data_IF_224771933170
#
_entry.id   IF_224771933170
#
_cell.length_a   1.000
_cell.length_b   1.000
_cell.length_c   1.000
_cell.angle_alpha   90.00
_cell.angle_beta   90.00
_cell.angle_gamma   90.00
#
_symmetry.space_group_name_H-M   'P 1'
#
loop_
_entity.id
_entity.type
_entity.pdbx_description
1 polymer ?
2 non-polymer ?
3 non-polymer ?
4 non-polymer ?
5 non-polymer ?
6 non-polymer ?
7 non-polymer ?
8 water ?
#
# COMPACT_ATOMS: atom_id res chain seq x y z
N UNK A 4 -13.34 -13.29 -6.85
CA UNK A 4 -13.75 -11.96 -6.26
C UNK A 4 -12.88 -10.78 -6.81
N UNK A 5 -11.60 -10.98 -7.10
CA UNK A 5 -10.76 -9.88 -7.61
C UNK A 5 -11.34 -9.29 -8.94
N UNK A 6 -11.52 -7.96 -8.92
CA UNK A 6 -12.04 -7.23 -10.09
C UNK A 6 -11.05 -7.38 -11.24
N UNK A 7 -11.51 -7.89 -12.39
CA UNK A 7 -10.60 -7.96 -13.56
C UNK A 7 -10.30 -6.57 -14.07
N UNK A 8 -9.05 -6.34 -14.52
CA UNK A 8 -8.63 -5.04 -15.10
C UNK A 8 -7.55 -5.35 -16.11
N UNK A 9 -7.32 -4.45 -17.10
CA UNK A 9 -6.12 -4.54 -17.88
C UNK A 9 -4.88 -4.46 -16.98
N UNK A 10 -3.76 -4.95 -17.45
CA UNK A 10 -2.50 -4.79 -16.77
C UNK A 10 -1.78 -3.51 -17.17
N UNK A 11 -1.38 -2.71 -16.18
CA UNK A 11 -0.59 -1.54 -16.39
C UNK A 11 0.79 -1.79 -15.75
N UNK A 12 1.84 -1.77 -16.58
CA UNK A 12 3.16 -1.87 -16.06
C UNK A 12 3.67 -0.51 -15.57
N UNK A 13 4.12 -0.54 -14.33
CA UNK A 13 4.76 0.64 -13.71
C UNK A 13 6.21 0.24 -13.57
N UNK A 14 7.03 0.65 -14.54
CA UNK A 14 8.30 0.07 -14.70
C UNK A 14 8.12 -1.44 -14.96
N UNK A 15 8.82 -2.28 -14.19
CA UNK A 15 8.75 -3.71 -14.31
C UNK A 15 7.62 -4.30 -13.43
N UNK A 16 6.91 -3.45 -12.68
CA UNK A 16 5.90 -3.94 -11.75
C UNK A 16 4.49 -3.91 -12.42
N UNK A 17 3.88 -5.09 -12.64
CA UNK A 17 2.52 -5.08 -13.26
C UNK A 17 1.47 -4.85 -12.20
N UNK A 18 0.53 -3.95 -12.52
CA UNK A 18 -0.64 -3.53 -11.68
C UNK A 18 -1.89 -4.00 -12.40
N UNK A 19 -2.79 -4.65 -11.70
CA UNK A 19 -4.11 -4.98 -12.27
C UNK A 19 -4.61 -6.30 -11.76
N UNK A 20 -5.83 -6.65 -12.15
CA UNK A 20 -6.56 -7.76 -11.56
C UNK A 20 -5.85 -9.11 -11.67
N UNK A 21 -4.95 -9.28 -12.63
CA UNK A 21 -4.17 -10.50 -12.73
C UNK A 21 -2.87 -10.57 -11.89
N UNK A 22 -2.62 -9.56 -11.06
CA UNK A 22 -1.36 -9.39 -10.40
C UNK A 22 -1.56 -9.13 -8.91
N UNK A 23 -0.51 -9.42 -8.12
CA UNK A 23 -0.61 -9.12 -6.73
C UNK A 23 -0.85 -7.61 -6.50
N UNK A 24 -1.55 -7.29 -5.44
CA UNK A 24 -1.84 -5.91 -5.09
C UNK A 24 -0.52 -5.27 -4.63
N UNK A 25 -0.07 -4.24 -5.31
CA UNK A 25 1.26 -3.71 -5.05
C UNK A 25 1.26 -2.66 -3.96
N UNK A 26 2.25 -2.72 -3.08
CA UNK A 26 2.48 -1.71 -2.07
C UNK A 26 3.34 -0.58 -2.58
N UNK A 27 2.87 0.65 -2.35
CA UNK A 27 3.58 1.82 -2.71
C UNK A 27 3.65 2.84 -1.60
N UNK A 28 4.50 3.86 -1.76
CA UNK A 28 4.73 4.88 -0.76
C UNK A 28 5.16 6.13 -1.51
N UNK A 29 5.47 7.16 -0.75
CA UNK A 29 5.91 8.47 -1.33
C UNK A 29 6.98 9.03 -0.43
N UNK A 30 8.03 9.57 -1.04
CA UNK A 30 9.06 10.20 -0.26
C UNK A 30 8.61 11.54 0.34
N UNK A 31 9.32 11.91 1.37
CA UNK A 31 9.13 13.24 1.97
C UNK A 31 10.35 14.11 2.08
N UNK A 32 11.42 13.73 1.40
CA UNK A 32 12.59 14.60 1.29
C UNK A 32 12.38 15.59 0.14
N UNK A 33 13.07 16.71 0.16
CA UNK A 33 12.95 17.65 -1.00
C UNK A 33 13.57 16.92 -2.23
N UNK A 34 12.82 16.83 -3.33
CA UNK A 34 13.31 16.11 -4.50
C UNK A 34 14.59 16.67 -5.09
N UNK A 35 14.80 17.99 -4.94
CA UNK A 35 16.03 18.61 -5.39
C UNK A 35 17.25 18.08 -4.64
N UNK A 36 17.03 17.51 -3.44
CA UNK A 36 18.16 16.94 -2.66
C UNK A 36 18.35 15.48 -3.19
N UNK A 37 19.34 15.33 -4.11
CA UNK A 37 19.51 14.03 -4.79
C UNK A 37 19.89 12.97 -3.78
N UNK A 38 20.86 13.31 -2.93
CA UNK A 38 21.39 12.32 -2.02
C UNK A 38 20.26 11.85 -1.07
N UNK A 39 19.57 12.83 -0.50
CA UNK A 39 18.53 12.49 0.50
C UNK A 39 17.38 11.68 -0.13
N UNK A 40 16.98 12.10 -1.35
CA UNK A 40 15.85 11.44 -1.99
C UNK A 40 16.24 10.03 -2.46
N UNK A 41 17.44 9.91 -3.11
CA UNK A 41 17.86 8.58 -3.55
C UNK A 41 17.86 7.62 -2.36
N UNK A 42 18.47 8.10 -1.27
CA UNK A 42 18.59 7.28 -0.06
C UNK A 42 17.21 6.84 0.46
N UNK A 43 16.24 7.79 0.44
CA UNK A 43 14.93 7.44 0.95
C UNK A 43 14.17 6.51 0.01
N UNK A 44 14.36 6.69 -1.32
CA UNK A 44 13.73 5.76 -2.28
C UNK A 44 14.25 4.34 -1.95
N UNK A 45 15.58 4.22 -1.79
CA UNK A 45 16.17 2.93 -1.47
C UNK A 45 15.63 2.29 -0.17
N UNK A 46 15.54 3.15 0.85
CA UNK A 46 15.06 2.74 2.12
C UNK A 46 13.59 2.22 2.03
N UNK A 47 12.77 3.00 1.34
CA UNK A 47 11.39 2.64 1.15
C UNK A 47 11.28 1.32 0.37
N UNK A 48 12.06 1.19 -0.68
CA UNK A 48 12.03 -0.01 -1.49
C UNK A 48 12.45 -1.23 -0.66
N UNK A 49 13.51 -1.08 0.11
CA UNK A 49 14.01 -2.19 0.93
C UNK A 49 12.99 -2.62 2.00
N UNK A 50 12.21 -1.65 2.48
CA UNK A 50 11.16 -1.94 3.42
C UNK A 50 9.93 -2.63 2.84
N UNK A 51 9.81 -2.67 1.53
CA UNK A 51 8.64 -3.28 0.85
C UNK A 51 7.89 -2.42 -0.14
N UNK A 52 8.35 -1.19 -0.35
CA UNK A 52 7.67 -0.35 -1.33
C UNK A 52 8.03 -0.78 -2.77
N UNK A 53 7.10 -1.39 -3.45
CA UNK A 53 7.33 -1.94 -4.75
C UNK A 53 7.37 -0.84 -5.83
N UNK A 54 6.72 0.28 -5.55
CA UNK A 54 6.67 1.46 -6.39
C UNK A 54 6.91 2.62 -5.47
N UNK A 55 7.68 3.61 -5.87
CA UNK A 55 7.90 4.81 -5.02
C UNK A 55 7.57 6.04 -5.83
N UNK A 56 6.77 6.91 -5.18
CA UNK A 56 6.39 8.21 -5.72
C UNK A 56 7.23 9.31 -5.14
N UNK A 57 7.52 10.35 -5.90
CA UNK A 57 8.20 11.52 -5.40
C UNK A 57 7.54 12.73 -6.02
N UNK A 58 7.46 13.83 -5.22
CA UNK A 58 6.88 15.04 -5.79
C UNK A 58 7.85 15.62 -6.84
N UNK A 59 7.28 16.17 -7.90
CA UNK A 59 8.08 16.88 -8.88
C UNK A 59 7.41 18.24 -9.05
N UNK A 60 7.76 19.12 -8.13
CA UNK A 60 7.02 20.32 -7.84
C UNK A 60 7.48 21.59 -8.50
N UNK A 61 8.74 21.62 -8.83
CA UNK A 61 9.36 22.82 -9.42
C UNK A 61 10.54 22.42 -10.33
N UNK A 62 11.18 23.42 -10.96
CA UNK A 62 12.23 23.13 -11.92
C UNK A 62 13.41 22.41 -11.25
N UNK A 63 13.76 22.82 -10.05
CA UNK A 63 14.84 22.18 -9.32
C UNK A 63 14.59 20.69 -9.03
N UNK A 64 13.36 20.40 -8.64
CA UNK A 64 12.95 19.01 -8.52
C UNK A 64 13.06 18.23 -9.85
N UNK A 65 12.56 18.82 -10.94
CA UNK A 65 12.58 18.18 -12.24
C UNK A 65 14.03 17.85 -12.63
N UNK A 66 14.95 18.79 -12.39
CA UNK A 66 16.29 18.66 -12.78
C UNK A 66 17.05 17.57 -12.01
N UNK A 67 16.57 17.25 -10.80
CA UNK A 67 17.13 16.25 -9.98
C UNK A 67 16.69 14.80 -10.37
N UNK A 68 15.48 14.65 -10.91
CA UNK A 68 14.94 13.30 -11.16
C UNK A 68 15.87 12.40 -12.01
N UNK A 69 16.41 12.92 -13.15
CA UNK A 69 17.28 12.02 -13.94
C UNK A 69 18.48 11.50 -13.15
N UNK A 70 19.01 12.33 -12.26
CA UNK A 70 20.17 11.95 -11.48
C UNK A 70 19.75 10.92 -10.40
N UNK A 71 18.62 11.15 -9.72
CA UNK A 71 18.07 10.12 -8.84
C UNK A 71 17.92 8.76 -9.56
N UNK A 72 17.25 8.76 -10.71
CA UNK A 72 17.06 7.52 -11.46
C UNK A 72 18.38 6.88 -11.84
N UNK A 73 19.33 7.70 -12.28
CA UNK A 73 20.62 7.15 -12.66
C UNK A 73 21.31 6.48 -11.48
N UNK A 74 21.25 7.12 -10.30
CA UNK A 74 21.87 6.54 -9.15
C UNK A 74 21.23 5.20 -8.70
N UNK A 75 19.89 5.16 -8.79
CA UNK A 75 19.19 3.91 -8.48
C UNK A 75 19.63 2.81 -9.42
N UNK A 76 19.66 3.10 -10.71
CA UNK A 76 20.03 2.04 -11.65
C UNK A 76 21.47 1.58 -11.50
N UNK A 77 22.35 2.51 -11.08
CA UNK A 77 23.73 2.15 -10.87
C UNK A 77 23.94 1.11 -9.78
N UNK A 78 22.98 1.03 -8.85
CA UNK A 78 23.00 -0.07 -7.91
C UNK A 78 22.09 -1.22 -8.17
N UNK A 79 21.56 -1.24 -9.39
CA UNK A 79 20.66 -2.30 -9.80
C UNK A 79 19.30 -2.20 -9.15
N UNK A 80 18.95 -1.02 -8.64
CA UNK A 80 17.67 -0.85 -8.02
C UNK A 80 16.66 -0.40 -9.06
N UNK A 81 15.81 -1.33 -9.44
CA UNK A 81 14.85 -1.05 -10.50
C UNK A 81 13.48 -0.61 -10.02
N UNK A 82 13.40 -0.14 -8.84
CA UNK A 82 12.20 0.40 -8.28
C UNK A 82 11.62 1.51 -9.16
N UNK A 83 10.33 1.35 -9.55
CA UNK A 83 9.77 2.37 -10.42
C UNK A 83 9.43 3.66 -9.69
N UNK A 84 9.63 4.78 -10.33
CA UNK A 84 9.37 6.12 -9.81
C UNK A 84 8.16 6.74 -10.45
N UNK A 85 7.29 7.24 -9.59
CA UNK A 85 6.10 7.95 -9.99
C UNK A 85 6.27 9.45 -9.71
N UNK A 86 6.15 10.32 -10.69
CA UNK A 86 6.23 11.73 -10.42
C UNK A 86 4.87 12.32 -10.09
N UNK A 87 4.83 13.08 -9.00
CA UNK A 87 3.61 13.69 -8.53
C UNK A 87 3.55 15.17 -8.99
N UNK A 88 2.61 15.46 -9.89
CA UNK A 88 2.55 16.76 -10.53
C UNK A 88 1.31 17.50 -10.07
N UNK A 89 1.48 18.80 -9.82
CA UNK A 89 0.39 19.73 -9.53
C UNK A 89 0.70 21.10 -10.13
N UNK A 90 -0.33 21.75 -10.72
CA UNK A 90 -0.20 23.13 -11.18
C UNK A 90 0.63 23.38 -12.43
N UNK A 91 1.83 22.87 -12.44
CA UNK A 91 2.85 23.15 -13.49
C UNK A 91 3.41 21.86 -14.11
N UNK A 92 2.64 20.77 -14.04
CA UNK A 92 3.18 19.49 -14.57
C UNK A 92 3.41 19.57 -16.08
N UNK A 93 2.55 20.26 -16.79
CA UNK A 93 2.68 20.33 -18.24
C UNK A 93 3.97 21.11 -18.58
N UNK A 94 4.25 22.13 -17.78
CA UNK A 94 5.43 22.95 -18.02
C UNK A 94 6.72 22.16 -17.70
N UNK A 95 6.71 21.48 -16.56
CA UNK A 95 7.93 20.70 -16.18
C UNK A 95 8.21 19.53 -17.12
N UNK A 96 7.15 18.83 -17.52
CA UNK A 96 7.31 17.70 -18.44
C UNK A 96 7.80 18.19 -19.84
N UNK A 97 7.29 19.34 -20.27
CA UNK A 97 7.72 19.95 -21.54
C UNK A 97 9.17 20.42 -21.49
N UNK A 98 9.52 21.14 -20.41
CA UNK A 98 10.83 21.76 -20.30
C UNK A 98 11.97 20.83 -19.93
N UNK A 99 11.64 19.71 -19.29
CA UNK A 99 12.65 18.73 -18.81
C UNK A 99 12.38 17.34 -19.35
N UNK A 100 12.65 17.14 -20.64
CA UNK A 100 12.31 15.82 -21.23
C UNK A 100 13.09 14.69 -20.58
N UNK A 101 14.28 14.98 -20.03
CA UNK A 101 15.10 13.90 -19.40
C UNK A 101 14.37 13.44 -18.12
N UNK A 102 13.68 14.38 -17.46
CA UNK A 102 12.88 14.02 -16.31
C UNK A 102 11.66 13.18 -16.71
N UNK A 103 11.02 13.60 -17.81
CA UNK A 103 9.86 12.87 -18.28
C UNK A 103 10.25 11.43 -18.64
N UNK A 104 11.39 11.24 -19.28
CA UNK A 104 11.86 9.92 -19.64
C UNK A 104 12.33 9.10 -18.44
N UNK A 105 12.90 9.74 -17.42
CA UNK A 105 13.45 9.04 -16.27
C UNK A 105 12.33 8.45 -15.37
N UNK A 106 11.23 9.18 -15.25
CA UNK A 106 10.10 8.66 -14.53
C UNK A 106 9.52 7.43 -15.16
N UNK A 107 8.94 6.57 -14.33
CA UNK A 107 8.19 5.39 -14.78
C UNK A 107 6.68 5.58 -14.91
N UNK A 108 6.19 6.64 -14.29
CA UNK A 108 4.74 6.90 -14.33
C UNK A 108 4.55 8.35 -13.96
N UNK A 109 3.54 9.01 -14.51
CA UNK A 109 3.17 10.38 -14.16
C UNK A 109 1.88 10.35 -13.41
N UNK A 110 1.80 11.06 -12.28
CA UNK A 110 0.51 11.31 -11.65
C UNK A 110 0.01 12.71 -11.97
N UNK A 111 -1.21 12.77 -12.48
CA UNK A 111 -1.98 13.98 -12.78
C UNK A 111 -3.09 14.09 -11.72
N UNK A 112 -3.45 15.32 -11.31
CA UNK A 112 -4.59 15.54 -10.44
C UNK A 112 -5.54 16.45 -11.26
N UNK A 113 -6.73 15.97 -11.62
CA UNK A 113 -7.68 16.77 -12.37
C UNK A 113 -8.14 18.03 -11.72
N UNK A 114 -7.86 18.18 -10.40
CA UNK A 114 -8.17 19.41 -9.68
C UNK A 114 -7.01 20.36 -9.52
N UNK A 115 -5.82 20.01 -10.03
CA UNK A 115 -4.65 20.87 -9.93
C UNK A 115 -4.04 21.14 -11.34
N UNK A 116 -4.93 21.28 -12.33
CA UNK A 116 -4.52 21.52 -13.72
C UNK A 116 -4.50 22.94 -14.10
N UNK A 117 -5.20 23.80 -13.38
CA UNK A 117 -5.36 25.23 -13.77
C UNK A 117 -6.83 25.62 -13.79
N UNK A 118 -7.04 26.79 -14.46
CA UNK A 118 -8.27 27.57 -14.37
C UNK A 118 -9.03 27.46 -15.70
N UNK A 119 -10.34 27.32 -15.66
CA UNK A 119 -11.13 27.41 -16.89
C UNK A 119 -10.59 26.60 -18.06
N UNK A 120 -10.41 27.23 -19.21
CA UNK A 120 -10.02 26.54 -20.44
C UNK A 120 -8.60 25.93 -20.38
N UNK A 121 -7.79 26.53 -19.50
CA UNK A 121 -6.41 26.16 -19.37
C UNK A 121 -6.31 24.70 -18.86
N UNK A 122 -7.27 24.30 -18.05
CA UNK A 122 -7.30 22.96 -17.44
C UNK A 122 -7.28 21.80 -18.52
N UNK A 123 -8.14 21.92 -19.53
CA UNK A 123 -8.13 20.91 -20.60
C UNK A 123 -6.78 20.92 -21.38
N UNK A 124 -6.23 22.12 -21.63
CA UNK A 124 -5.02 22.18 -22.46
C UNK A 124 -3.85 21.55 -21.70
N UNK A 125 -3.79 21.84 -20.40
CA UNK A 125 -2.72 21.31 -19.54
C UNK A 125 -2.77 19.81 -19.44
N UNK A 126 -3.99 19.34 -19.25
CA UNK A 126 -4.29 17.90 -19.24
C UNK A 126 -3.77 17.25 -20.52
N UNK A 127 -4.25 17.78 -21.63
CA UNK A 127 -3.88 17.25 -22.91
C UNK A 127 -2.37 17.18 -23.16
N UNK A 128 -1.66 18.23 -22.74
CA UNK A 128 -0.23 18.30 -22.92
C UNK A 128 0.46 17.12 -22.15
N UNK A 129 0.03 16.92 -20.91
CA UNK A 129 0.61 15.87 -20.09
C UNK A 129 0.33 14.47 -20.67
N UNK A 130 -0.89 14.27 -21.13
CA UNK A 130 -1.28 13.00 -21.73
C UNK A 130 -0.49 12.78 -23.03
N UNK A 131 -0.33 13.84 -23.82
CA UNK A 131 0.48 13.72 -25.06
C UNK A 131 1.93 13.31 -24.79
N UNK A 132 2.54 13.87 -23.80
CA UNK A 132 3.87 13.53 -23.36
C UNK A 132 3.95 12.04 -22.96
N UNK A 133 3.01 11.60 -22.10
CA UNK A 133 2.92 10.24 -21.71
C UNK A 133 2.79 9.29 -22.92
N UNK A 134 1.89 9.62 -23.86
CA UNK A 134 1.72 8.79 -25.07
C UNK A 134 3.05 8.71 -25.85
N UNK A 135 3.68 9.86 -26.02
CA UNK A 135 4.92 9.94 -26.83
C UNK A 135 6.04 9.07 -26.20
N UNK A 136 6.06 9.01 -24.87
CA UNK A 136 7.12 8.28 -24.16
C UNK A 136 6.77 6.88 -23.73
N UNK A 137 5.49 6.50 -23.97
CA UNK A 137 5.00 5.22 -23.55
C UNK A 137 4.87 5.09 -22.03
N UNK A 138 4.62 6.18 -21.37
CA UNK A 138 4.51 6.13 -19.91
C UNK A 138 3.05 5.90 -19.50
N UNK A 139 2.86 5.18 -18.38
CA UNK A 139 1.52 5.11 -17.74
C UNK A 139 1.28 6.37 -16.93
N UNK A 140 0.02 6.62 -16.66
CA UNK A 140 -0.49 7.76 -15.91
C UNK A 140 -1.46 7.30 -14.86
N UNK A 141 -1.36 7.91 -13.67
CA UNK A 141 -2.44 7.87 -12.70
C UNK A 141 -3.20 9.18 -12.82
N UNK A 142 -4.51 9.07 -13.03
CA UNK A 142 -5.41 10.21 -12.88
C UNK A 142 -5.90 10.08 -11.43
N UNK A 143 -5.40 10.97 -10.60
CA UNK A 143 -5.64 10.89 -9.16
C UNK A 143 -6.40 12.09 -8.67
N UNK A 144 -7.68 11.88 -8.41
CA UNK A 144 -8.50 12.93 -7.82
C UNK A 144 -8.37 12.84 -6.29
N UNK A 145 -8.55 13.94 -5.65
CA UNK A 145 -8.57 14.03 -4.18
C UNK A 145 -9.53 15.10 -3.77
N UNK A 146 -10.39 14.80 -2.77
CA UNK A 146 -11.40 15.80 -2.40
C UNK A 146 -10.77 17.05 -1.76
N UNK A 147 -9.48 17.04 -1.40
CA UNK A 147 -8.80 18.23 -0.96
C UNK A 147 -8.48 19.21 -2.08
N UNK A 148 -8.70 18.79 -3.33
CA UNK A 148 -8.36 19.56 -4.52
C UNK A 148 -9.40 19.25 -5.61
N UNK A 149 -10.65 19.39 -5.29
CA UNK A 149 -11.73 19.06 -6.20
C UNK A 149 -11.96 20.20 -7.19
N UNK A 150 -12.03 19.85 -8.48
CA UNK A 150 -12.30 20.78 -9.57
C UNK A 150 -13.59 21.54 -9.26
N UNK A 151 -13.49 22.86 -9.05
CA UNK A 151 -14.67 23.58 -8.64
C UNK A 151 -15.77 23.71 -9.71
N UNK A 152 -15.39 23.66 -10.99
CA UNK A 152 -16.34 23.83 -12.04
C UNK A 152 -17.21 22.58 -12.11
N UNK A 153 -16.59 21.44 -11.85
CA UNK A 153 -17.27 20.21 -11.83
C UNK A 153 -18.23 20.17 -10.63
N UNK A 154 -17.80 20.62 -9.49
CA UNK A 154 -18.66 20.70 -8.30
C UNK A 154 -19.89 21.57 -8.57
N UNK A 155 -19.72 22.72 -9.19
CA UNK A 155 -20.88 23.55 -9.47
C UNK A 155 -21.83 22.84 -10.43
N UNK A 156 -21.29 22.21 -11.46
CA UNK A 156 -22.11 21.48 -12.38
C UNK A 156 -23.00 20.48 -11.66
N UNK A 157 -22.38 19.67 -10.82
CA UNK A 157 -23.10 18.65 -10.12
C UNK A 157 -24.03 19.19 -9.03
N UNK A 158 -23.71 20.32 -8.43
CA UNK A 158 -24.62 20.97 -7.48
C UNK A 158 -25.91 21.39 -8.22
N UNK A 159 -25.76 21.94 -9.44
CA UNK A 159 -26.92 22.37 -10.22
C UNK A 159 -27.72 21.15 -10.64
N UNK A 160 -27.05 20.08 -11.07
CA UNK A 160 -27.80 18.86 -11.40
C UNK A 160 -28.58 18.35 -10.18
N UNK A 161 -27.92 18.40 -9.03
CA UNK A 161 -28.54 17.95 -7.77
C UNK A 161 -29.78 18.77 -7.46
N UNK A 162 -29.67 20.09 -7.60
CA UNK A 162 -30.77 20.97 -7.26
C UNK A 162 -32.04 20.73 -8.06
N UNK A 163 -31.86 20.17 -9.24
CA UNK A 163 -32.97 19.80 -10.14
C UNK A 163 -33.69 18.51 -9.80
N UNK A 164 -33.09 17.70 -8.96
CA UNK A 164 -33.70 16.46 -8.58
C UNK A 164 -34.96 16.67 -7.75
N UNK A 165 -35.89 15.74 -7.82
CA UNK A 165 -37.12 15.84 -7.00
C UNK A 165 -36.80 15.72 -5.53
N UNK A 166 -35.75 14.93 -5.23
CA UNK A 166 -35.23 14.77 -3.91
C UNK A 166 -33.72 15.01 -3.93
N UNK A 167 -33.31 16.27 -3.86
CA UNK A 167 -31.87 16.53 -3.85
C UNK A 167 -31.11 15.79 -2.73
N UNK A 168 -29.89 15.42 -3.00
CA UNK A 168 -28.99 14.84 -2.05
C UNK A 168 -28.32 15.93 -1.25
N UNK A 169 -27.64 15.51 -0.17
CA UNK A 169 -26.89 16.44 0.66
C UNK A 169 -25.68 17.00 -0.08
N UNK A 170 -25.22 18.16 0.39
CA UNK A 170 -24.02 18.78 -0.18
C UNK A 170 -22.85 17.80 -0.15
N UNK A 171 -22.75 17.07 0.98
CA UNK A 171 -21.64 16.13 1.14
C UNK A 171 -21.67 15.00 0.08
N UNK A 172 -22.85 14.46 -0.16
CA UNK A 172 -23.09 13.46 -1.19
C UNK A 172 -22.73 13.99 -2.57
N UNK A 173 -23.09 15.21 -2.85
CA UNK A 173 -22.72 15.84 -4.14
C UNK A 173 -21.23 16.00 -4.30
N UNK A 174 -20.51 16.34 -3.25
CA UNK A 174 -19.03 16.42 -3.33
C UNK A 174 -18.47 15.07 -3.72
N UNK A 175 -19.00 14.00 -3.12
CA UNK A 175 -18.54 12.63 -3.49
C UNK A 175 -18.84 12.32 -4.94
N UNK A 176 -20.04 12.64 -5.39
CA UNK A 176 -20.39 12.49 -6.80
C UNK A 176 -19.43 13.22 -7.71
N UNK A 177 -19.13 14.49 -7.39
CA UNK A 177 -18.22 15.28 -8.20
C UNK A 177 -16.83 14.69 -8.26
N UNK A 178 -16.36 14.14 -7.14
CA UNK A 178 -15.04 13.53 -7.09
C UNK A 178 -14.94 12.34 -8.02
N UNK A 179 -15.96 11.48 -7.98
CA UNK A 179 -15.97 10.33 -8.87
C UNK A 179 -16.05 10.83 -10.33
N UNK A 180 -16.95 11.77 -10.59
CA UNK A 180 -17.13 12.28 -11.95
C UNK A 180 -15.84 12.87 -12.46
N UNK A 181 -15.10 13.59 -11.63
CA UNK A 181 -13.87 14.16 -12.05
C UNK A 181 -12.90 13.08 -12.60
N UNK A 182 -12.68 12.04 -11.80
CA UNK A 182 -11.83 10.93 -12.22
C UNK A 182 -12.33 10.25 -13.45
N UNK A 183 -13.64 9.97 -13.51
CA UNK A 183 -14.21 9.23 -14.65
C UNK A 183 -14.12 10.05 -15.94
N UNK A 184 -14.46 11.35 -15.86
CA UNK A 184 -14.36 12.20 -17.06
C UNK A 184 -12.93 12.30 -17.56
N UNK A 185 -11.96 12.42 -16.65
CA UNK A 185 -10.55 12.58 -17.05
C UNK A 185 -10.03 11.25 -17.66
N UNK A 186 -10.44 10.14 -17.05
CA UNK A 186 -10.15 8.80 -17.58
C UNK A 186 -10.68 8.66 -19.02
N UNK A 187 -11.93 9.00 -19.23
CA UNK A 187 -12.51 8.85 -20.57
C UNK A 187 -11.86 9.79 -21.55
N UNK A 188 -11.50 11.01 -21.12
CA UNK A 188 -10.82 11.96 -22.00
C UNK A 188 -9.46 11.45 -22.44
N UNK A 189 -8.71 10.85 -21.51
CA UNK A 189 -7.40 10.28 -21.80
C UNK A 189 -7.54 9.12 -22.78
N UNK A 190 -8.55 8.26 -22.59
CA UNK A 190 -8.81 7.19 -23.54
C UNK A 190 -9.11 7.75 -24.93
N UNK A 191 -9.91 8.78 -24.96
CA UNK A 191 -10.37 9.39 -26.23
C UNK A 191 -9.20 10.04 -27.01
N UNK A 192 -8.19 10.49 -26.30
CA UNK A 192 -6.99 11.06 -26.85
C UNK A 192 -6.03 10.00 -27.39
N UNK A 193 -6.25 8.73 -27.01
CA UNK A 193 -5.42 7.63 -27.45
C UNK A 193 -4.45 7.04 -26.47
N UNK A 194 -4.55 7.38 -25.19
CA UNK A 194 -3.71 6.76 -24.17
C UNK A 194 -4.33 5.36 -23.95
N UNK A 195 -3.45 4.37 -23.92
CA UNK A 195 -3.97 3.03 -23.87
C UNK A 195 -4.55 2.63 -22.51
N UNK A 196 -5.40 1.62 -22.52
CA UNK A 196 -5.96 1.04 -21.32
C UNK A 196 -4.86 0.40 -20.46
N UNK A 197 -3.76 0.02 -21.08
CA UNK A 197 -2.59 -0.49 -20.39
C UNK A 197 -1.71 0.62 -19.85
N UNK A 198 -2.22 1.85 -19.83
CA UNK A 198 -1.43 3.01 -19.36
C UNK A 198 -2.21 3.93 -18.44
N UNK A 199 -3.35 3.49 -17.93
CA UNK A 199 -4.20 4.35 -17.06
C UNK A 199 -4.57 3.64 -15.78
N UNK A 200 -4.23 4.28 -14.68
CA UNK A 200 -4.61 3.93 -13.32
C UNK A 200 -5.42 5.10 -12.78
N UNK A 201 -6.42 4.77 -11.93
CA UNK A 201 -7.23 5.82 -11.33
C UNK A 201 -7.23 5.80 -9.80
N UNK A 202 -7.34 6.99 -9.20
CA UNK A 202 -7.67 7.07 -7.81
C UNK A 202 -8.63 8.26 -7.58
N UNK A 203 -9.31 8.21 -6.45
CA UNK A 203 -10.22 9.28 -6.06
C UNK A 203 -10.32 9.25 -4.54
N UNK A 204 -9.43 9.93 -3.85
CA UNK A 204 -9.24 9.72 -2.44
C UNK A 204 -10.04 10.77 -1.65
N UNK A 205 -10.54 10.30 -0.49
CA UNK A 205 -11.19 11.06 0.52
C UNK A 205 -10.62 10.64 1.85
N UNK A 206 -10.86 11.43 2.89
CA UNK A 206 -10.23 11.19 4.21
C UNK A 206 -11.11 10.53 5.25
N UNK A 207 -12.34 10.18 4.87
CA UNK A 207 -13.26 9.48 5.78
C UNK A 207 -13.57 8.06 5.17
N UNK A 208 -13.40 7.06 6.01
CA UNK A 208 -13.52 5.66 5.60
C UNK A 208 -14.80 5.33 4.92
N UNK A 209 -15.94 5.70 5.51
CA UNK A 209 -17.21 5.29 4.88
C UNK A 209 -17.35 5.91 3.46
N UNK A 210 -16.92 7.16 3.34
CA UNK A 210 -16.93 7.84 2.06
C UNK A 210 -16.02 7.17 1.06
N UNK A 211 -14.83 6.72 1.48
CA UNK A 211 -13.90 6.06 0.57
C UNK A 211 -14.55 4.79 -0.01
N UNK A 212 -15.28 4.05 0.85
CA UNK A 212 -15.90 2.84 0.36
C UNK A 212 -16.93 3.19 -0.72
N UNK A 213 -17.75 4.20 -0.51
CA UNK A 213 -18.74 4.59 -1.51
C UNK A 213 -18.03 4.98 -2.82
N UNK A 214 -17.03 5.85 -2.69
CA UNK A 214 -16.32 6.35 -3.87
C UNK A 214 -15.73 5.22 -4.71
N UNK A 215 -15.01 4.33 -4.06
CA UNK A 215 -14.31 3.29 -4.80
C UNK A 215 -15.28 2.27 -5.43
N UNK A 216 -16.39 2.00 -4.74
CA UNK A 216 -17.40 1.14 -5.33
C UNK A 216 -17.91 1.79 -6.64
N UNK A 217 -18.12 3.10 -6.63
CA UNK A 217 -18.54 3.81 -7.84
C UNK A 217 -17.47 3.82 -8.93
N UNK A 218 -16.21 4.05 -8.54
CA UNK A 218 -15.10 4.05 -9.50
C UNK A 218 -14.98 2.68 -10.15
N UNK A 219 -15.10 1.64 -9.33
CA UNK A 219 -14.95 0.30 -9.80
C UNK A 219 -16.04 -0.11 -10.76
N UNK A 220 -17.23 0.43 -10.53
CA UNK A 220 -18.40 0.14 -11.42
C UNK A 220 -18.30 0.85 -12.74
N UNK A 221 -17.87 2.13 -12.68
CA UNK A 221 -17.94 3.03 -13.78
C UNK A 221 -16.76 3.03 -14.73
N UNK A 222 -15.70 2.32 -14.35
CA UNK A 222 -14.42 2.28 -15.10
C UNK A 222 -13.92 0.87 -15.14
N UNK A 223 -13.00 0.65 -16.05
CA UNK A 223 -12.29 -0.63 -16.11
C UNK A 223 -10.87 -0.63 -15.59
N UNK A 224 -10.36 0.54 -15.20
CA UNK A 224 -8.97 0.72 -14.91
C UNK A 224 -8.55 0.06 -13.60
N UNK A 225 -7.29 -0.36 -13.54
CA UNK A 225 -6.73 -0.61 -12.20
C UNK A 225 -6.89 0.62 -11.31
N UNK A 226 -7.08 0.34 -10.02
CA UNK A 226 -7.39 1.40 -9.08
C UNK A 226 -6.27 1.43 -8.03
N UNK A 227 -5.78 2.64 -7.77
CA UNK A 227 -4.86 2.97 -6.67
C UNK A 227 -5.76 3.42 -5.57
N UNK A 228 -5.71 2.65 -4.48
CA UNK A 228 -6.62 2.80 -3.36
C UNK A 228 -5.87 3.30 -2.16
N UNK A 229 -6.36 4.36 -1.53
CA UNK A 229 -5.80 4.80 -0.25
C UNK A 229 -6.77 5.77 0.41
N UNK A 230 -6.76 5.82 1.75
CA UNK A 230 -7.46 6.81 2.52
C UNK A 230 -6.55 8.03 2.72
N UNK A 231 -6.85 9.13 2.02
CA UNK A 231 -5.99 10.26 2.09
C UNK A 231 -5.98 10.92 3.45
N UNK A 232 -4.88 11.57 3.84
CA UNK A 232 -4.80 12.39 5.01
C UNK A 232 -5.31 11.64 6.26
N UNK A 233 -4.82 10.43 6.45
CA UNK A 233 -5.29 9.57 7.52
C UNK A 233 -4.92 10.03 8.89
N UNK A 234 -3.90 10.82 9.00
CA UNK A 234 -3.42 11.33 10.28
C UNK A 234 -2.31 10.54 10.90
N UNK A 235 -2.17 10.70 12.20
CA UNK A 235 -1.01 10.31 12.98
C UNK A 235 -1.28 9.07 13.79
N UNK A 236 -0.22 8.33 14.06
CA UNK A 236 -0.26 7.31 15.11
C UNK A 236 -1.33 6.23 14.91
N UNK A 237 -1.92 5.78 16.03
CA UNK A 237 -2.87 4.68 16.02
C UNK A 237 -4.07 5.10 15.22
N UNK A 238 -4.54 6.37 15.39
CA UNK A 238 -5.67 6.81 14.61
C UNK A 238 -5.41 6.63 13.08
N UNK A 239 -4.27 7.08 12.60
CA UNK A 239 -3.99 7.00 11.18
C UNK A 239 -3.91 5.52 10.73
N UNK A 240 -3.32 4.66 11.53
CA UNK A 240 -3.18 3.24 11.20
C UNK A 240 -4.56 2.60 11.10
N UNK A 241 -5.37 2.80 12.16
CA UNK A 241 -6.70 2.20 12.25
C UNK A 241 -7.59 2.69 11.13
N UNK A 242 -7.64 4.00 10.92
CA UNK A 242 -8.53 4.53 9.91
C UNK A 242 -8.15 3.95 8.52
N UNK A 243 -6.87 3.85 8.23
CA UNK A 243 -6.39 3.32 6.99
C UNK A 243 -6.84 1.87 6.78
N UNK A 244 -6.61 1.05 7.80
CA UNK A 244 -7.01 -0.33 7.69
C UNK A 244 -8.53 -0.51 7.62
N UNK A 245 -9.27 0.28 8.39
CA UNK A 245 -10.72 0.18 8.42
C UNK A 245 -11.32 0.61 7.07
N UNK A 246 -10.75 1.60 6.40
CA UNK A 246 -11.23 2.07 5.12
C UNK A 246 -10.94 1.13 4.01
N UNK A 247 -9.77 0.48 4.02
CA UNK A 247 -9.32 -0.31 2.88
C UNK A 247 -9.94 -1.70 2.92
N UNK A 248 -10.08 -2.25 4.13
CA UNK A 248 -10.48 -3.66 4.26
C UNK A 248 -11.80 -3.99 3.55
N UNK A 249 -12.84 -3.19 3.69
CA UNK A 249 -14.11 -3.57 3.07
C UNK A 249 -13.96 -3.63 1.56
N UNK A 250 -13.18 -2.72 1.02
CA UNK A 250 -13.00 -2.66 -0.44
C UNK A 250 -12.13 -3.81 -0.94
N UNK A 251 -11.02 -4.06 -0.26
CA UNK A 251 -10.14 -5.17 -0.61
C UNK A 251 -10.86 -6.47 -0.54
N UNK A 252 -11.69 -6.69 0.49
CA UNK A 252 -12.44 -7.96 0.57
C UNK A 252 -13.46 -8.10 -0.56
N UNK A 253 -13.93 -7.02 -1.14
CA UNK A 253 -14.90 -7.00 -2.27
C UNK A 253 -14.14 -7.09 -3.57
N UNK A 254 -12.82 -7.22 -3.55
CA UNK A 254 -12.03 -7.35 -4.78
C UNK A 254 -11.64 -6.07 -5.48
N UNK A 255 -11.81 -4.96 -4.80
CA UNK A 255 -11.51 -3.65 -5.38
C UNK A 255 -10.13 -3.11 -4.86
N UNK A 256 -9.26 -2.73 -5.80
CA UNK A 256 -7.95 -2.17 -5.46
C UNK A 256 -6.81 -2.96 -6.04
N UNK A 257 -5.91 -2.31 -6.75
CA UNK A 257 -4.79 -2.94 -7.42
C UNK A 257 -3.42 -2.54 -6.91
N UNK A 258 -3.39 -1.40 -6.22
CA UNK A 258 -2.23 -0.94 -5.52
C UNK A 258 -2.72 -0.09 -4.39
N UNK A 259 -1.99 -0.06 -3.26
CA UNK A 259 -2.36 0.75 -2.11
C UNK A 259 -1.18 1.57 -1.65
N UNK A 260 -1.58 2.68 -1.00
CA UNK A 260 -0.63 3.56 -0.33
C UNK A 260 -1.34 3.95 1.01
N UNK A 261 -0.57 3.93 2.08
CA UNK A 261 -1.07 4.33 3.41
C UNK A 261 -0.55 5.73 3.73
N UNK A 262 -1.48 6.65 3.92
CA UNK A 262 -1.17 8.09 4.07
C UNK A 262 -1.06 8.46 5.55
N UNK A 263 -0.02 8.04 6.22
CA UNK A 263 0.28 8.33 7.61
C UNK A 263 1.12 9.60 7.71
N UNK A 264 0.80 10.41 8.69
CA UNK A 264 1.63 11.50 9.11
C UNK A 264 2.68 10.96 10.05
N UNK A 265 3.99 11.06 9.69
CA UNK A 265 4.96 10.55 10.68
C UNK A 265 5.01 11.43 11.90
N UNK A 266 5.24 10.84 13.05
CA UNK A 266 5.66 11.64 14.20
C UNK A 266 7.05 12.18 13.91
N UNK A 267 7.41 13.33 14.49
CA UNK A 267 8.77 13.85 14.34
C UNK A 267 9.79 12.77 14.64
N UNK A 268 10.70 12.56 13.68
CA UNK A 268 11.71 11.53 13.82
C UNK A 268 11.29 10.08 13.55
N UNK A 269 10.02 9.82 13.28
CA UNK A 269 9.52 8.46 12.96
C UNK A 269 9.86 8.22 11.48
N UNK A 270 10.38 7.06 11.15
CA UNK A 270 10.81 6.78 9.81
C UNK A 270 9.64 6.75 8.84
N UNK A 271 9.92 7.14 7.61
CA UNK A 271 8.94 7.19 6.55
C UNK A 271 8.52 5.76 6.11
N UNK A 272 9.28 4.75 6.50
CA UNK A 272 8.96 3.36 6.25
C UNK A 272 7.76 2.81 7.01
N UNK A 273 7.29 3.56 8.00
CA UNK A 273 6.16 3.02 8.79
C UNK A 273 4.93 2.81 7.91
N UNK A 274 4.65 3.73 6.99
CA UNK A 274 3.49 3.55 6.15
C UNK A 274 3.60 2.27 5.32
N UNK A 275 4.78 1.89 4.90
CA UNK A 275 4.99 0.66 4.13
C UNK A 275 4.64 -0.56 4.98
N UNK A 276 5.11 -0.51 6.24
CA UNK A 276 4.81 -1.59 7.18
C UNK A 276 3.28 -1.77 7.32
N UNK A 277 2.61 -0.60 7.55
CA UNK A 277 1.16 -0.71 7.70
C UNK A 277 0.46 -1.25 6.45
N UNK A 278 0.88 -0.80 5.26
CA UNK A 278 0.33 -1.31 4.03
C UNK A 278 0.50 -2.84 3.91
N UNK A 279 1.68 -3.32 4.27
CA UNK A 279 1.94 -4.74 4.19
C UNK A 279 1.04 -5.50 5.16
N UNK A 280 0.90 -4.95 6.36
CA UNK A 280 0.06 -5.59 7.38
C UNK A 280 -1.40 -5.64 6.95
N UNK A 281 -1.91 -4.61 6.27
CA UNK A 281 -3.29 -4.64 5.78
C UNK A 281 -3.47 -5.83 4.79
N UNK A 282 -2.62 -5.90 3.82
CA UNK A 282 -2.75 -6.91 2.80
C UNK A 282 -2.59 -8.33 3.36
N UNK A 283 -1.62 -8.50 4.24
CA UNK A 283 -1.41 -9.81 4.83
C UNK A 283 -2.52 -10.22 5.79
N UNK A 284 -3.07 -9.27 6.54
CA UNK A 284 -4.17 -9.58 7.44
C UNK A 284 -5.37 -10.14 6.66
N UNK A 285 -5.53 -9.67 5.41
CA UNK A 285 -6.67 -10.06 4.62
C UNK A 285 -6.35 -11.24 3.73
N UNK A 286 -5.15 -11.83 3.87
CA UNK A 286 -4.81 -12.97 3.06
C UNK A 286 -4.50 -12.72 1.59
N UNK A 287 -4.23 -11.45 1.26
CA UNK A 287 -4.07 -11.04 -0.14
C UNK A 287 -2.58 -11.05 -0.58
N UNK A 288 -1.65 -11.00 0.36
CA UNK A 288 -0.24 -11.08 0.08
C UNK A 288 0.38 -11.75 1.34
N UNK A 289 1.54 -12.32 1.19
CA UNK A 289 2.36 -12.76 2.30
C UNK A 289 3.73 -12.16 2.14
N UNK A 290 4.13 -11.37 3.11
CA UNK A 290 5.42 -10.69 3.08
C UNK A 290 6.45 -11.30 4.01
N UNK A 291 5.98 -11.76 5.17
CA UNK A 291 6.87 -12.22 6.22
C UNK A 291 6.09 -13.07 7.21
N UNK A 292 6.78 -13.93 7.98
CA UNK A 292 6.15 -14.68 9.05
C UNK A 292 5.41 -13.76 10.00
N UNK A 293 4.39 -14.31 10.66
CA UNK A 293 3.61 -13.55 11.60
C UNK A 293 3.37 -14.41 12.85
N UNK A 294 3.01 -13.71 13.91
CA UNK A 294 2.71 -14.33 15.22
C UNK A 294 1.27 -14.09 15.57
N UNK A 295 0.60 -15.19 15.92
CA UNK A 295 -0.74 -15.15 16.51
C UNK A 295 -0.52 -15.38 18.00
N UNK A 296 -1.05 -14.44 18.82
CA UNK A 296 -0.90 -14.53 20.26
C UNK A 296 -2.12 -13.97 20.97
N UNK A 297 -2.47 -14.58 22.10
CA UNK A 297 -3.62 -14.14 22.86
C UNK A 297 -3.29 -12.83 23.55
N UNK A 298 -4.29 -12.14 24.11
CA UNK A 298 -4.00 -10.93 24.84
C UNK A 298 -3.29 -11.13 26.17
N UNK A 299 -3.39 -12.37 26.68
CA UNK A 299 -3.09 -12.67 28.06
C UNK A 299 -4.20 -12.17 28.97
N UNK A 300 -4.39 -12.82 30.11
CA UNK A 300 -5.38 -12.37 31.08
C UNK A 300 -4.92 -12.79 32.44
N UNK A 301 -5.79 -12.75 33.42
CA UNK A 301 -5.37 -13.20 34.76
C UNK A 301 -5.10 -14.68 34.90
N UNK A 302 -5.29 -15.46 33.85
CA UNK A 302 -4.89 -16.87 33.84
C UNK A 302 -3.40 -17.06 33.48
N UNK A 303 -2.77 -16.02 32.97
CA UNK A 303 -1.40 -16.10 32.44
C UNK A 303 -0.48 -15.87 33.62
N UNK A 304 0.61 -16.60 33.68
CA UNK A 304 1.32 -16.99 34.89
C UNK A 304 2.28 -15.89 35.25
N UNK A 305 2.90 -15.25 34.27
CA UNK A 305 3.81 -14.18 34.57
C UNK A 305 3.93 -13.29 33.31
N UNK A 306 4.88 -12.30 33.39
CA UNK A 306 5.20 -11.33 32.27
C UNK A 306 6.01 -12.13 31.22
N UNK A 307 6.36 -13.36 31.56
CA UNK A 307 6.97 -14.27 30.65
C UNK A 307 6.21 -14.36 29.37
N UNK A 308 4.88 -14.49 29.42
CA UNK A 308 4.10 -14.67 28.18
C UNK A 308 4.36 -13.48 27.23
N UNK A 309 4.24 -12.24 27.68
CA UNK A 309 4.40 -11.11 26.80
C UNK A 309 5.83 -11.05 26.28
N UNK A 310 6.79 -11.42 27.12
CA UNK A 310 8.20 -11.44 26.73
C UNK A 310 8.47 -12.50 25.68
N UNK A 311 7.88 -13.66 25.85
CA UNK A 311 8.08 -14.72 24.90
C UNK A 311 7.47 -14.37 23.55
N UNK A 312 6.24 -13.86 23.54
CA UNK A 312 5.64 -13.45 22.30
C UNK A 312 6.48 -12.44 21.55
N UNK A 313 6.98 -11.42 22.28
CA UNK A 313 7.80 -10.40 21.65
C UNK A 313 9.12 -11.02 21.12
N UNK A 314 9.73 -11.91 21.92
CA UNK A 314 10.98 -12.54 21.51
C UNK A 314 10.81 -13.36 20.23
N UNK A 315 9.72 -14.07 20.14
CA UNK A 315 9.42 -14.83 18.94
C UNK A 315 9.22 -13.91 17.75
N UNK A 316 8.44 -12.86 17.91
CA UNK A 316 8.27 -11.91 16.82
C UNK A 316 9.60 -11.32 16.32
N UNK A 317 10.47 -10.97 17.27
CA UNK A 317 11.75 -10.39 16.96
C UNK A 317 12.63 -11.40 16.21
N UNK A 318 12.65 -12.63 16.72
CA UNK A 318 13.49 -13.65 16.12
C UNK A 318 13.07 -13.91 14.67
N UNK A 319 11.78 -13.98 14.41
CA UNK A 319 11.30 -14.21 13.05
C UNK A 319 11.78 -13.10 12.11
N UNK A 320 11.74 -11.86 12.59
CA UNK A 320 12.16 -10.69 11.80
C UNK A 320 13.67 -10.81 11.53
N UNK A 321 14.44 -11.22 12.52
CA UNK A 321 15.88 -11.35 12.37
C UNK A 321 16.32 -12.48 11.40
N UNK A 322 15.57 -13.58 11.39
CA UNK A 322 15.87 -14.75 10.59
C UNK A 322 15.41 -14.55 9.16
N UNK A 323 14.45 -13.66 8.94
CA UNK A 323 13.82 -13.59 7.62
C UNK A 323 14.74 -13.36 6.43
N UNK A 324 15.73 -12.46 6.54
CA UNK A 324 16.57 -12.27 5.35
C UNK A 324 17.23 -13.54 4.90
N UNK A 325 17.77 -14.29 5.85
CA UNK A 325 18.34 -15.59 5.50
C UNK A 325 17.29 -16.60 5.01
N UNK A 326 16.20 -16.71 5.74
CA UNK A 326 15.15 -17.62 5.39
C UNK A 326 14.62 -17.36 3.96
N UNK A 327 14.44 -16.07 3.60
CA UNK A 327 13.88 -15.75 2.28
C UNK A 327 14.76 -16.29 1.19
N UNK A 328 16.06 -16.28 1.45
CA UNK A 328 17.05 -16.77 0.45
C UNK A 328 17.09 -18.30 0.32
N UNK A 329 16.76 -18.97 1.41
CA UNK A 329 16.93 -20.44 1.51
C UNK A 329 15.70 -21.27 1.33
N UNK A 330 14.58 -20.72 1.81
CA UNK A 330 13.39 -21.53 2.07
C UNK A 330 12.15 -20.95 1.37
N UNK A 331 11.83 -21.43 0.14
CA UNK A 331 10.67 -20.92 -0.64
C UNK A 331 9.42 -21.07 0.09
N UNK A 332 8.64 -19.98 0.17
CA UNK A 332 7.31 -20.01 0.78
C UNK A 332 7.28 -19.59 2.23
N UNK A 333 8.46 -19.33 2.84
CA UNK A 333 8.54 -19.06 4.26
C UNK A 333 7.76 -17.82 4.71
N UNK A 334 7.49 -16.91 3.75
CA UNK A 334 6.70 -15.72 4.04
C UNK A 334 5.31 -16.04 4.59
N UNK A 335 4.83 -17.26 4.32
CA UNK A 335 3.53 -17.72 4.81
C UNK A 335 3.51 -18.27 6.22
N UNK A 336 4.66 -18.37 6.83
CA UNK A 336 4.77 -18.97 8.20
C UNK A 336 3.86 -18.25 9.18
N UNK A 337 3.11 -19.06 9.96
CA UNK A 337 2.29 -18.55 11.07
C UNK A 337 2.75 -19.27 12.30
N UNK A 338 3.17 -18.51 13.32
CA UNK A 338 3.59 -19.08 14.59
C UNK A 338 2.67 -18.61 15.71
N UNK A 339 2.20 -19.50 16.57
CA UNK A 339 1.39 -19.11 17.71
C UNK A 339 2.15 -19.10 19.00
N UNK A 340 1.82 -18.12 19.86
CA UNK A 340 2.32 -18.08 21.25
C UNK A 340 1.14 -17.77 22.11
N UNK A 341 0.79 -18.72 23.01
CA UNK A 341 -0.49 -18.62 23.75
C UNK A 341 -0.27 -18.75 25.25
N UNK A 342 -1.14 -18.07 26.03
CA UNK A 342 -0.93 -17.91 27.46
C UNK A 342 -1.43 -18.99 28.36
N UNK A 343 -2.42 -19.76 27.91
CA UNK A 343 -2.95 -20.87 28.78
C UNK A 343 -3.67 -21.92 27.96
N UNK A 344 -4.11 -22.99 28.63
CA UNK A 344 -4.77 -24.08 28.01
C UNK A 344 -6.14 -23.78 27.41
N UNK A 345 -6.80 -22.69 27.81
CA UNK A 345 -8.13 -22.42 27.31
C UNK A 345 -8.17 -22.42 25.80
N UNK A 346 -7.33 -21.60 25.18
CA UNK A 346 -7.23 -21.56 23.73
C UNK A 346 -5.86 -21.94 23.19
N UNK A 347 -4.91 -22.19 24.10
CA UNK A 347 -3.61 -22.38 23.62
C UNK A 347 -3.39 -23.54 22.67
N UNK A 348 -3.80 -24.76 23.03
CA UNK A 348 -3.60 -25.90 22.10
C UNK A 348 -4.41 -25.74 20.80
N UNK A 349 -5.64 -25.29 20.90
CA UNK A 349 -6.46 -25.20 19.71
C UNK A 349 -5.95 -24.15 18.76
N UNK A 350 -5.57 -22.97 19.26
CA UNK A 350 -5.03 -21.97 18.37
C UNK A 350 -3.69 -22.42 17.81
N UNK A 351 -2.86 -23.07 18.61
CA UNK A 351 -1.57 -23.53 18.16
C UNK A 351 -1.73 -24.56 17.05
N UNK A 352 -2.76 -25.38 17.08
CA UNK A 352 -2.99 -26.37 16.08
C UNK A 352 -3.41 -25.77 14.72
N UNK A 353 -3.87 -24.52 14.74
CA UNK A 353 -4.21 -23.81 13.54
C UNK A 353 -3.03 -23.01 12.91
N UNK A 354 -1.93 -22.90 13.63
CA UNK A 354 -0.71 -22.29 13.12
C UNK A 354 0.12 -23.39 12.47
N UNK A 355 1.21 -22.95 11.79
CA UNK A 355 2.20 -23.94 11.39
C UNK A 355 2.90 -24.61 12.58
N UNK A 356 3.21 -23.80 13.59
CA UNK A 356 3.86 -24.25 14.84
C UNK A 356 3.43 -23.30 15.92
N UNK A 357 3.18 -23.79 17.12
CA UNK A 357 2.72 -22.96 18.24
C UNK A 357 3.06 -23.54 19.56
N UNK A 358 3.17 -22.67 20.52
CA UNK A 358 3.46 -23.04 21.94
C UNK A 358 2.24 -22.59 22.78
N UNK A 359 1.83 -23.48 23.68
CA UNK A 359 0.79 -23.16 24.67
C UNK A 359 1.46 -23.15 26.02
N UNK A 360 1.67 -21.97 26.61
CA UNK A 360 2.22 -21.88 27.97
C UNK A 360 1.20 -22.37 28.93
N UNK A 361 1.70 -22.83 30.11
CA UNK A 361 0.84 -23.13 31.20
C UNK A 361 0.46 -21.87 31.96
N UNK A 362 -0.83 -21.74 32.08
CA UNK A 362 -1.42 -20.74 32.94
C UNK A 362 -1.80 -21.31 34.30
N UNK A 363 -2.56 -20.51 35.02
CA UNK A 363 -2.92 -20.82 36.40
C UNK A 363 -3.59 -22.19 36.49
N UNK A 364 -3.17 -22.96 37.50
CA UNK A 364 -3.84 -24.22 37.80
C UNK A 364 -3.27 -25.37 37.02
N UNK A 365 -2.36 -25.08 36.10
CA UNK A 365 -1.84 -26.14 35.19
C UNK A 365 -0.50 -26.65 35.68
N UNK A 366 -0.13 -27.85 35.25
CA UNK A 366 1.21 -28.34 35.51
C UNK A 366 2.21 -27.46 34.70
N UNK A 367 3.41 -27.23 35.21
CA UNK A 367 4.39 -26.31 34.61
C UNK A 367 5.07 -26.95 33.39
N UNK A 368 4.30 -27.18 32.36
CA UNK A 368 4.75 -27.69 31.10
C UNK A 368 4.03 -27.00 29.94
N UNK A 369 4.75 -26.86 28.83
CA UNK A 369 4.27 -26.12 27.67
C UNK A 369 4.25 -27.01 26.45
N UNK A 370 3.09 -27.47 26.04
CA UNK A 370 3.04 -28.25 24.79
C UNK A 370 3.32 -27.36 23.59
N UNK A 371 3.98 -27.96 22.62
CA UNK A 371 4.29 -27.37 21.32
C UNK A 371 3.68 -28.24 20.25
N UNK A 372 2.96 -27.58 19.35
CA UNK A 372 2.20 -28.20 18.24
C UNK A 372 2.83 -27.78 16.93
N UNK A 373 2.79 -28.70 15.95
CA UNK A 373 3.22 -28.34 14.60
C UNK A 373 2.37 -29.15 13.63
N UNK A 374 1.94 -28.48 12.55
CA UNK A 374 1.07 -29.13 11.55
C UNK A 374 -0.13 -29.76 12.24
N UNK A 375 -0.68 -29.08 13.24
CA UNK A 375 -1.92 -29.53 13.86
C UNK A 375 -1.84 -30.65 14.85
N UNK A 376 -0.62 -31.09 15.19
CA UNK A 376 -0.42 -32.13 16.19
C UNK A 376 0.66 -31.90 17.18
N UNK A 377 0.60 -32.58 18.31
CA UNK A 377 1.64 -32.39 19.32
C UNK A 377 3.02 -32.76 18.75
N UNK A 378 3.96 -31.85 18.92
CA UNK A 378 5.32 -32.05 18.55
C UNK A 378 6.19 -32.41 19.78
N UNK A 379 6.06 -31.64 20.87
CA UNK A 379 6.80 -31.94 22.09
C UNK A 379 6.17 -31.21 23.26
N UNK A 380 6.77 -31.37 24.43
CA UNK A 380 6.32 -30.65 25.62
C UNK A 380 7.56 -30.11 26.26
N UNK A 381 7.65 -28.79 26.48
CA UNK A 381 8.80 -28.16 27.02
C UNK A 381 8.58 -27.90 28.52
N UNK A 382 9.67 -27.87 29.26
CA UNK A 382 9.61 -27.66 30.75
C UNK A 382 10.88 -26.96 31.19
N UNK A 383 10.84 -26.32 32.34
CA UNK A 383 12.03 -25.75 32.92
C UNK A 383 12.41 -24.45 32.32
N UNK A 384 13.69 -24.14 32.46
CA UNK A 384 14.29 -22.89 32.03
C UNK A 384 14.64 -22.94 30.54
N UNK A 385 14.85 -21.78 29.95
CA UNK A 385 15.27 -21.77 28.52
C UNK A 385 14.19 -22.24 27.53
N UNK A 386 12.90 -22.19 27.90
CA UNK A 386 11.80 -22.58 27.02
C UNK A 386 11.80 -21.73 25.73
N UNK A 387 12.19 -20.46 25.84
CA UNK A 387 12.14 -19.58 24.67
C UNK A 387 13.12 -20.06 23.60
N UNK A 388 14.37 -20.30 23.98
CA UNK A 388 15.37 -20.71 23.01
C UNK A 388 15.08 -22.12 22.51
N UNK A 389 14.48 -22.99 23.36
CA UNK A 389 14.07 -24.31 22.85
C UNK A 389 13.01 -24.19 21.79
N UNK A 390 11.99 -23.40 22.08
CA UNK A 390 10.96 -23.18 21.12
C UNK A 390 11.50 -22.60 19.80
N UNK A 391 12.37 -21.60 19.89
CA UNK A 391 12.90 -21.00 18.69
C UNK A 391 13.74 -21.95 17.88
N UNK A 392 14.42 -22.89 18.53
CA UNK A 392 15.10 -23.95 17.80
C UNK A 392 14.10 -24.86 17.10
N UNK A 393 13.00 -25.21 17.73
CA UNK A 393 11.98 -26.02 17.08
C UNK A 393 11.38 -25.24 15.89
N UNK A 394 11.20 -23.93 16.00
CA UNK A 394 10.71 -23.12 14.87
C UNK A 394 11.74 -23.19 13.72
N UNK A 395 13.01 -23.06 14.04
CA UNK A 395 14.02 -23.17 12.99
C UNK A 395 13.97 -24.52 12.31
N UNK A 396 13.92 -25.60 13.08
CA UNK A 396 13.85 -26.95 12.53
C UNK A 396 12.61 -27.12 11.66
N UNK A 397 11.51 -26.53 12.13
CA UNK A 397 10.27 -26.60 11.39
C UNK A 397 10.44 -25.93 10.00
N UNK A 398 10.92 -24.71 9.99
CA UNK A 398 11.07 -23.94 8.76
C UNK A 398 11.95 -24.74 7.78
N UNK A 399 13.09 -25.26 8.26
CA UNK A 399 14.02 -25.98 7.41
C UNK A 399 13.42 -27.20 6.72
N UNK A 400 12.43 -27.80 7.34
CA UNK A 400 11.75 -28.97 6.85
C UNK A 400 10.56 -28.56 5.95
N UNK A 401 9.70 -27.76 6.49
CA UNK A 401 8.46 -27.40 5.82
C UNK A 401 8.65 -26.57 4.55
N UNK A 402 9.64 -25.68 4.60
CA UNK A 402 9.91 -24.74 3.53
C UNK A 402 11.18 -25.07 2.77
N UNK A 403 11.64 -26.33 2.91
CA UNK A 403 12.75 -26.79 2.15
C UNK A 403 12.52 -26.59 0.66
N UNK A 404 13.57 -26.26 -0.10
CA UNK A 404 13.37 -26.23 -1.52
C UNK A 404 13.11 -27.59 -2.06
X LIG B 1 -11.22 -16.97 26.40
X LIG B 1 -10.80 -15.59 25.94
X LIG B 1 -12.01 -14.84 25.44
X LIG B 1 -12.75 -14.72 24.04
X LIG B 1 -13.05 -16.10 23.47
X LIG B 1 -13.87 -13.73 24.19
X LIG B 1 -10.67 -12.85 23.33
X LIG B 1 -9.79 -13.24 24.57
X LIG B 1 -9.84 -12.78 22.10
X LIG B 1 -11.49 -11.68 23.73
X LIG B 1 -8.91 -14.37 24.61
X LIG B 1 -9.65 -15.67 24.90
X LIG B 1 -8.66 -16.64 25.34
X LIG B 1 -10.33 -14.81 27.16
X LIG B 1 -11.83 -17.76 25.33
X LIG B 1 -11.62 -14.15 23.04
X LIG C 1 -6.29 -15.68 28.98
X LIG C 1 -7.25 -16.66 26.61
X LIG C 1 -5.72 -18.16 28.27
X LIG C 1 -4.64 -16.21 26.78
X LIG C 1 -5.59 -18.17 26.01
X LIG C 1 -4.19 -16.62 28.95
X LIG C 1 -6.26 -14.56 26.99
X LIG C 1 -7.84 -17.36 28.68
X LIG D 1 5.28 -8.45 7.29
X LIG D 1 5.89 -7.83 8.39
X LIG D 1 5.78 -8.59 9.73
X LIG D 1 4.34 -8.90 9.96
X LIG D 1 3.73 -9.56 8.79
X LIG D 1 3.91 -8.69 7.56
X LIG D 1 4.18 -9.75 11.15
X LIG D 1 4.61 -9.08 12.48
X LIG D 1 4.52 -10.22 13.81
X LIG D 1 5.49 -11.31 13.55
X LIG D 1 3.17 -10.75 13.79
X LIG D 1 4.87 -9.47 15.03
X LIG E 1 13.82 -31.41 24.27
X LIG E 1 12.55 -31.90 24.53
X LIG E 1 13.75 -29.87 24.01
X LIG E 1 15.03 -29.27 23.99
X LIG E 1 13.08 -29.57 22.68
X LIG E 1 13.78 -30.20 21.60
X LIG F 1 10.95 12.39 9.96
X LIG F 1 9.76 11.79 10.46
X LIG F 1 10.71 12.41 8.41
X LIG F 1 11.27 13.49 7.77
X LIG F 1 10.98 11.04 7.75
X LIG F 1 9.71 10.48 7.85
X LIG G 1 9.82 -6.35 3.17
X LIG G 1 8.86 -7.06 2.46
X LIG G 1 10.07 -6.85 4.57
X LIG G 1 10.87 -5.77 5.14
X LIG G 1 8.85 -7.24 5.45
X LIG G 1 9.49 -7.78 6.63
X LIG H 1 -1.47 -35.65 18.90
X LIG H 1 -1.06 -36.23 17.66
X LIG H 1 -1.85 -34.17 18.72
X LIG H 1 -2.81 -33.75 19.66
X LIG H 1 -2.59 -33.74 21.09
X LIG H 1 -3.63 -32.85 21.73
X LIG H 1 -3.04 -32.11 22.87
X LIG I 1 -3.42 16.26 -32.57
X LIG I 1 -2.60 15.08 -32.83
X LIG I 1 -3.62 16.52 -31.09
X LIG I 1 -2.95 15.49 -30.35
X LIG I 1 -3.10 15.59 -28.94
X LIG I 1 -2.07 16.59 -28.40
X LIG I 1 -2.65 17.44 -27.38
X LIG J 1 -10.62 1.51 -24.86
X LIG J 1 -10.03 2.54 -25.71
X LIG J 1 -11.05 3.11 -26.70
X LIG J 1 -10.99 4.53 -26.74
X LIG J 1 -12.60 6.25 -26.10
X LIG J 1 -12.22 5.16 -27.11
X LIG J 1 -13.51 5.66 -25.11
X LIG J 1 -15.15 5.89 -23.32
X LIG J 1 -14.08 6.59 -24.12
X LIG J 1 -14.50 5.12 -22.32
X LIG J 1 -14.36 3.48 -20.67
X LIG J 1 -15.19 3.99 -21.83
X LIG J 1 -13.78 2.16 -20.82
X LIG J 1 -12.32 0.89 -21.96
X LIG J 1 -13.17 2.12 -22.06
X LIG J 1 -11.80 0.67 -23.30
#
# INVERSE_FOLDING_TARGET
MEGMRRPTPTVYVGRVPIGGAHPIAVQSMTNTPTRDVEATTAQVLELHRAGSEIVRLTVNDEEAAKAVPEIKRRLLAEGAEVPLVGDFHFNGHLLLRKYPKMAEALDKFRINPGTLGRGRHKDEHFAEMIRIAMDLGKPVRIGANWGSLDPALLTELMDRNARRPEPKSAHEVVLEALVESAVRAYEAALEMGLGEDKLVLSAKVSKARDLVWVYRELARRTQAPLHLGLTEAGMGVKGIVASAAALAPLLLEGIGDTIRVSLTPAPGEPRTKEVEVAQEILQALGLRAFAPEVTSCPGCGRTTSTFFQELAEEVSRRLKERLPEWRARYPGVEELKVAVMGCVVNGPGESKHAHIGISLPGAGEEPKAPVYADGKLLTILKGEGIAEEFLRLVEDYVKTRFAPKA
CDI C4 C3 OB4 PB OB2 OB3 PA OA3 OA1 OA2 C1 C2 O1 C5 O2 OB1
SF4 FE1 FE2 FE3 FE4 S1 S2 S3 S4
MES O1 C2 C3 N4 C5 C6 C7 C8 S O1S O2S O3S
GOL C1 O1 C2 O2 C3 O3
GOL C1 O1 C2 O2 C3 O3
GOL C1 O1 C2 O2 C3 O3
PEG C1 O1 C2 O2 C3 C4 O4
PEG C1 O1 C2 O2 C3 C4 O4
1PE OH2 C12 C22 OH3 C13 C23 OH4 C14 C24 OH5 C15 C25 OH6 C16 C26 OH7
#
